data_IF_964334944859
#
_entry.id   IF_964334944859
#
_cell.length_a   1.000
_cell.length_b   1.000
_cell.length_c   1.000
_cell.angle_alpha   90.00
_cell.angle_beta   90.00
_cell.angle_gamma   90.00
#
_symmetry.space_group_name_H-M   'P 1'
#
loop_
_entity.id
_entity.type
_entity.pdbx_description
1 polymer ?
#
# COMPACT_ATOMS: atom_id res chain seq x y z
N UNK A 1 -18.18 -2.05 -3.75
CA UNK A 1 -17.87 -3.13 -2.85
C UNK A 1 -16.60 -2.81 -2.98
N UNK A 2 -15.93 -2.93 -1.84
CA UNK A 2 -14.41 -2.57 -1.94
C UNK A 2 -13.44 -3.45 -2.27
N UNK A 3 -12.45 -4.03 -2.83
CA UNK A 3 -11.51 -5.16 -3.22
C UNK A 3 -10.31 -4.78 -2.10
N UNK A 4 -10.20 -3.10 -1.60
CA UNK A 4 -9.54 -3.04 -0.21
C UNK A 4 -10.16 -2.36 0.64
N UNK A 5 -9.50 -1.99 1.79
CA UNK A 5 -9.57 -1.27 3.00
C UNK A 5 -8.86 -0.48 3.72
N UNK A 6 -8.79 0.64 3.73
CA UNK A 6 -7.73 1.32 4.54
C UNK A 6 -8.11 1.73 5.88
N UNK A 7 -7.33 1.48 7.25
CA UNK A 7 -7.04 2.10 8.01
C UNK A 7 -6.14 3.11 8.23
N UNK A 8 -7.03 4.44 8.35
CA UNK A 8 -6.13 5.76 8.20
C UNK A 8 -6.73 6.60 9.32
N UNK A 9 -6.46 7.54 9.86
CA UNK A 9 -6.73 8.35 10.76
C UNK A 9 -6.14 9.41 10.28
N UNK A 10 -6.83 9.94 8.96
CA UNK A 10 -6.66 11.45 8.22
C UNK A 10 -5.36 11.67 7.35
N UNK A 11 -4.74 10.60 7.44
CA UNK A 11 -3.65 10.86 6.64
C UNK A 11 -4.03 11.29 4.50
N UNK A 12 -5.48 11.02 4.57
CA UNK A 12 -5.56 11.41 3.08
C UNK A 12 -5.15 9.95 1.89
N UNK A 13 -4.81 8.72 2.26
CA UNK A 13 -4.57 7.98 1.78
C UNK A 13 -5.66 7.29 0.93
N UNK A 14 -6.46 7.23 1.78
CA UNK A 14 -8.04 6.41 1.04
C UNK A 14 -8.58 7.09 -0.38
N UNK A 15 -7.92 8.76 -0.23
CA UNK A 15 -8.78 9.39 -1.14
C UNK A 15 -8.19 9.58 -2.31
N UNK A 16 -6.93 9.63 -2.35
CA UNK A 16 -5.38 9.65 -3.12
C UNK A 16 -5.58 8.52 -3.93
N UNK A 17 -6.14 6.90 -3.25
CA UNK A 17 -5.66 6.08 -3.90
C UNK A 17 -7.18 6.31 -4.65
N UNK A 18 -8.59 6.32 -4.32
CA UNK A 18 -9.61 6.23 -4.85
C UNK A 18 -9.49 7.22 -6.57
N UNK A 19 -8.85 8.58 -5.77
CA UNK A 19 -8.74 9.27 -7.02
C UNK A 19 -7.69 8.89 -7.80
N UNK A 20 -7.09 8.37 -7.43
CA UNK A 20 -5.59 7.97 -8.92
C UNK A 20 -6.39 6.23 -9.38
N UNK A 21 -6.99 5.60 -8.39
CA UNK A 21 -7.75 4.18 -9.25
C UNK A 21 -8.53 5.00 -10.75
N UNK A 22 -9.44 6.01 -10.37
CA UNK A 22 -10.12 6.86 -11.08
C UNK A 22 -9.86 7.32 -12.30
N UNK A 23 -8.43 7.87 -12.30
CA UNK A 23 -7.54 8.53 -13.29
C UNK A 23 -6.59 7.19 -14.03
N UNK A 24 -6.58 6.29 -13.81
CA UNK A 24 -5.74 5.27 -14.16
C UNK A 24 -7.10 4.43 -15.35
N UNK A 25 -8.30 4.69 -15.05
CA UNK A 25 -9.44 3.55 -15.52
C UNK A 25 -9.25 2.44 -14.79
N UNK A 26 -8.60 2.03 -13.71
CA UNK A 26 -8.61 0.57 -13.27
C UNK A 26 -9.39 -0.21 -12.83
N UNK A 27 -10.17 -0.70 -13.20
CA UNK A 27 -11.39 -1.70 -12.63
C UNK A 27 -10.81 -2.14 -10.89
N UNK A 28 -11.15 -1.56 -9.66
CA UNK A 28 -10.53 -2.34 -8.53
C UNK A 28 -11.33 -3.40 -8.40
N UNK A 29 -10.82 -4.44 -8.90
CA UNK A 29 -11.07 -5.66 -8.66
C UNK A 29 -12.50 -6.56 -8.67
N UNK A 30 -12.59 -8.18 -9.12
CA UNK A 30 -13.79 -8.61 -9.07
C UNK A 30 -13.96 -8.78 -7.69
N UNK A 31 -14.84 -9.77 -7.62
CA UNK A 31 -15.53 -9.71 -6.00
C UNK A 31 -15.09 -9.81 -5.02
N UNK A 32 -14.93 -9.15 -3.47
CA UNK A 32 -14.73 -9.53 -2.38
C UNK A 32 -16.04 -9.51 -1.40
N UNK A 33 -15.39 -10.32 -0.57
CA UNK A 33 -16.41 -10.48 0.75
C UNK A 33 -16.48 -9.27 1.50
N UNK A 34 -17.69 -9.07 1.61
CA UNK A 34 -17.23 -7.51 2.66
C UNK A 34 -17.19 -7.55 3.79
N UNK A 35 -16.70 -8.85 3.84
CA UNK A 35 -16.27 -9.50 5.35
C UNK A 35 -15.07 -9.53 5.50
N UNK A 36 -14.07 -9.51 4.37
CA UNK A 36 -12.69 -10.08 4.36
C UNK A 36 -11.76 -9.09 3.33
N UNK A 37 -11.12 -8.25 2.87
CA UNK A 37 -11.03 -7.36 2.10
C UNK A 37 -9.73 -8.18 1.39
N UNK A 38 -9.71 -8.30 -0.42
CA UNK A 38 -8.66 -8.61 -0.95
C UNK A 38 -7.24 -7.85 -0.55
N UNK A 39 -7.29 -6.42 -0.16
CA UNK A 39 -6.14 -5.68 0.13
C UNK A 39 -6.83 -4.84 1.67
N UNK A 40 -5.71 -5.18 2.97
CA UNK A 40 -6.02 -4.27 3.99
C UNK A 40 -4.79 -2.91 3.63
N UNK A 41 -4.74 -1.62 3.54
CA UNK A 41 -3.77 -1.00 3.81
C UNK A 41 -4.20 -0.52 5.47
N UNK A 42 -2.74 -0.25 5.81
CA UNK A 42 -2.89 0.23 7.61
C UNK A 42 -2.06 1.17 7.06
N UNK A 43 -2.30 2.86 7.41
CA UNK A 43 -1.79 3.84 7.62
C UNK A 43 -0.64 3.83 8.59
N UNK A 44 0.49 4.48 8.75
CA UNK A 44 1.87 5.13 9.39
C UNK A 44 1.02 5.43 10.83
N UNK A 45 0.15 6.49 10.72
CA UNK A 45 -1.06 6.99 12.25
C UNK A 45 -1.68 5.80 13.16
N UNK A 46 -2.25 4.98 12.45
CA UNK A 46 -3.00 3.96 12.61
C UNK A 46 -2.25 2.62 13.06
N UNK A 47 -1.06 2.12 12.53
CA UNK A 47 -0.19 1.54 13.36
C UNK A 47 0.71 1.72 14.30
N UNK A 48 1.41 3.36 14.60
CA UNK A 48 1.50 3.84 15.84
C UNK A 48 0.62 3.73 16.54
N UNK A 49 -0.65 4.33 16.71
CA UNK A 49 -1.93 4.11 17.40
C UNK A 49 -2.20 3.51 18.18
N UNK A 50 -2.45 2.40 17.26
CA UNK A 50 -3.28 0.53 17.59
C UNK A 50 -2.39 -0.94 17.87
N UNK A 51 -2.27 -0.55 19.50
CA UNK A 51 -1.78 -1.64 19.78
C UNK A 51 -2.28 -2.97 19.48
N UNK A 52 -3.59 -3.09 19.06
CA UNK A 52 -4.02 -4.22 19.10
C UNK A 52 -5.29 -4.08 17.64
N UNK A 53 -4.84 -5.16 16.98
CA UNK A 53 -5.82 -5.01 15.23
C UNK A 53 -5.94 -6.45 15.23
N UNK A 54 -7.07 -6.69 14.76
CA UNK A 54 -7.86 -8.47 14.75
C UNK A 54 -8.59 -7.43 13.14
N UNK A 55 -8.64 -8.83 12.68
CA UNK A 55 -9.31 -9.10 11.44
C UNK A 55 -8.88 -10.14 10.21
N UNK A 56 -9.30 -9.74 9.07
CA UNK A 56 -8.98 -11.17 7.92
C UNK A 56 -8.38 -9.89 6.73
N UNK A 57 -7.59 -10.56 6.12
CA UNK A 57 -7.77 -10.42 4.35
C UNK A 57 -6.69 -11.33 3.70
N UNK A 58 -6.32 -11.22 2.25
CA UNK A 58 -5.61 -11.77 1.31
C UNK A 58 -4.29 -11.28 1.72
N UNK A 59 -4.20 -9.91 1.25
CA UNK A 59 -2.89 -9.21 1.30
C UNK A 59 -2.97 -7.69 2.38
N UNK A 60 -2.18 -7.69 3.21
CA UNK A 60 -1.94 -6.50 4.19
C UNK A 60 -0.67 -5.98 3.39
N UNK A 61 -1.20 -4.49 3.69
CA UNK A 61 -0.26 -3.45 3.27
C UNK A 61 0.40 -2.29 4.50
N UNK A 62 1.41 -2.78 5.10
CA UNK A 62 1.58 -1.79 6.06
C UNK A 62 3.11 -1.53 6.82
N UNK A 63 3.25 -0.69 7.41
CA UNK A 63 4.61 0.40 7.94
C UNK A 63 5.59 -1.21 8.03
N UNK A 64 6.61 -0.66 8.27
CA UNK A 64 7.65 -1.59 8.30
C UNK A 64 8.10 -1.83 9.96
N UNK A 65 7.92 -0.64 10.54
CA UNK A 65 7.84 -0.19 12.30
C UNK A 65 6.70 -0.79 12.94
N UNK A 66 5.56 -1.29 11.62
CA UNK A 66 4.76 -1.77 12.46
C UNK A 66 4.31 -2.59 13.89
N UNK A 67 3.74 -2.45 14.96
CA UNK A 67 3.68 -3.93 16.28
C UNK A 67 2.98 -5.05 15.59
N UNK A 68 3.66 -5.42 14.82
CA UNK A 68 2.17 -6.26 13.62
C UNK A 68 2.59 -7.95 13.99
N UNK A 69 3.49 -8.25 15.28
CA UNK A 69 3.44 -8.98 16.28
C UNK A 69 2.51 -9.19 17.51
N UNK A 70 2.19 -8.12 18.14
CA UNK A 70 0.60 -8.10 18.81
C UNK A 70 -0.86 -8.01 17.78
N UNK A 71 -0.89 -7.62 16.75
CA UNK A 71 -2.15 -7.82 16.07
C UNK A 71 -2.49 -9.21 15.53
N UNK A 72 -3.88 -9.45 15.67
CA UNK A 72 -4.59 -10.65 15.63
C UNK A 72 -5.02 -10.42 13.74
N UNK A 73 -3.94 -10.61 12.83
CA UNK A 73 -4.42 -10.35 11.45
C UNK A 73 -4.19 -11.31 10.45
N UNK A 74 -5.20 -12.31 10.28
CA UNK A 74 -5.28 -13.46 9.16
C UNK A 74 -4.71 -12.81 7.65
N UNK A 75 -3.57 -12.66 7.22
CA UNK A 75 -3.56 -12.27 6.08
C UNK A 75 -2.43 -13.74 5.44
N UNK A 76 -2.82 -13.63 4.24
CA UNK A 76 -2.15 -14.96 3.16
C UNK A 76 -0.90 -14.08 2.62
N UNK A 77 -0.69 -13.05 2.56
CA UNK A 77 0.16 -12.44 2.37
C UNK A 77 0.81 -10.75 2.94
N UNK A 78 2.00 -10.39 3.45
CA UNK A 78 2.33 -9.17 4.01
C UNK A 78 3.10 -8.66 3.48
N UNK A 79 3.37 -6.99 2.87
CA UNK A 79 3.91 -6.21 2.14
C UNK A 79 4.01 -4.92 2.96
N UNK A 80 5.56 -4.73 3.24
CA UNK A 80 5.81 -3.66 4.26
C UNK A 80 6.35 -2.67 3.53
N UNK A 81 6.07 -1.23 4.09
CA UNK A 81 6.67 -0.16 3.36
C UNK A 81 7.36 0.73 4.45
N UNK A 82 8.47 0.93 4.45
CA UNK A 82 9.43 1.97 5.12
C UNK A 82 10.57 2.37 4.39
N UNK A 83 11.62 3.38 5.47
CA UNK A 83 12.90 3.44 5.15
C UNK A 83 14.37 2.97 4.67
N UNK A 84 13.53 1.50 5.44
CA UNK A 84 14.60 0.45 5.38
C UNK A 84 14.86 -0.29 4.18
N UNK A 85 15.89 -0.83 3.96
CA UNK A 85 15.92 -2.60 3.13
C UNK A 85 15.43 -3.68 3.72
N UNK A 86 14.81 -4.03 5.07
CA UNK A 86 14.32 -4.87 4.95
C UNK A 86 12.68 -4.78 4.77
N UNK A 87 12.39 -3.01 4.35
CA UNK A 87 11.07 -3.65 3.53
C UNK A 87 10.55 -3.53 2.24
N UNK A 88 9.34 -4.12 1.84
CA UNK A 88 8.88 -4.74 0.53
C UNK A 88 9.03 -3.43 -0.45
N UNK A 89 8.54 -2.00 -0.24
CA UNK A 89 8.83 -0.90 -1.08
C UNK A 89 9.36 -0.24 0.12
N UNK A 90 10.45 0.67 -0.85
CA UNK A 90 10.80 2.34 -0.17
C UNK A 90 11.09 2.81 -0.57
N UNK A 91 11.53 3.85 0.10
CA UNK A 91 11.81 5.17 -0.49
C UNK A 91 13.44 5.35 -0.92
N UNK A 92 14.26 5.00 -2.26
CA UNK A 92 15.53 5.60 -2.88
C UNK A 92 15.81 6.74 -2.76
N UNK A 93 15.06 7.22 -3.89
CA UNK A 93 15.20 8.94 -3.33
C UNK A 93 14.24 10.03 -3.87
N UNK A 94 14.53 11.01 -3.31
CA UNK A 94 13.47 12.57 -3.43
C UNK A 94 13.58 13.81 -4.16
N UNK A 95 12.90 13.91 -5.42
CA UNK A 95 13.31 15.21 -5.68
C UNK A 95 12.15 16.10 -5.75
N UNK A 96 11.65 16.97 -5.05
CA UNK A 96 10.46 18.03 -5.09
C UNK A 96 9.24 16.77 -5.01
N UNK A 97 8.18 16.95 -5.75
CA UNK A 97 6.95 15.96 -5.92
C UNK A 97 7.03 14.47 -6.17
N UNK A 98 8.63 14.52 -6.95
CA UNK A 98 8.64 13.16 -7.60
C UNK A 98 9.45 12.01 -6.42
N UNK A 99 9.17 10.96 -6.05
CA UNK A 99 10.01 10.10 -5.18
C UNK A 99 10.58 9.02 -6.35
N UNK A 100 11.46 8.55 -5.95
CA UNK A 100 11.93 6.85 -6.43
C UNK A 100 12.06 6.18 -5.81
N UNK A 101 10.69 5.29 -6.13
CA UNK A 101 9.90 4.06 -5.18
C UNK A 101 11.40 2.40 -5.23
N UNK A 102 11.97 2.21 -5.05
CA UNK A 102 12.01 0.54 -5.18
C UNK A 102 11.33 -0.42 -4.31
N UNK A 103 11.47 -1.67 -4.93
CA UNK A 103 10.43 -2.82 -4.91
C UNK A 103 11.36 -3.61 -4.72
N UNK A 104 11.62 -3.80 -2.98
CA UNK A 104 13.16 -4.91 -2.40
C UNK A 104 13.20 -6.20 -3.10
N UNK A 105 11.52 -6.49 -3.21
CA UNK A 105 11.26 -8.22 -3.25
C UNK A 105 10.09 -8.51 -4.50
N UNK A 106 9.98 -9.24 -5.28
CA UNK A 106 8.49 -9.67 -5.71
C UNK A 106 7.35 -9.49 -4.85
N UNK A 107 6.64 -9.08 -5.75
CA UNK A 107 4.93 -8.80 -4.99
C UNK A 107 4.34 -9.60 -5.61
N UNK A 108 3.24 -10.26 -5.40
CA UNK A 108 2.09 -10.37 -6.40
C UNK A 108 0.62 -9.59 -5.75
N UNK A 109 0.19 -8.84 -7.02
CA UNK A 109 -1.14 -7.87 -7.19
C UNK A 109 -2.42 -9.09 -6.44
N UNK A 110 -3.21 -8.44 -5.97
CA UNK A 110 -4.74 -9.02 -5.58
C UNK A 110 -5.13 -9.71 -6.81
N UNK A 111 -4.86 -9.27 -7.77
CA UNK A 111 -5.59 -10.28 -9.51
C UNK A 111 -4.60 -11.27 -9.11
N UNK A 112 -3.44 -11.64 -9.13
CA UNK A 112 -2.45 -12.67 -8.66
C UNK A 112 -1.77 -12.26 -10.30
N UNK A 113 -0.98 -11.00 -10.39
CA UNK A 113 -0.04 -10.96 -10.85
C UNK A 113 1.30 -10.76 -10.38
N UNK A 114 2.39 -10.80 -10.80
CA UNK A 114 3.52 -10.81 -10.24
C UNK A 114 4.20 -9.84 -10.59
N UNK A 115 5.07 -9.02 -9.83
CA UNK A 115 5.50 -7.79 -9.98
C UNK A 115 6.98 -7.97 -9.58
N UNK A 116 7.88 -7.92 -10.46
CA UNK A 116 9.57 -7.95 -10.17
C UNK A 116 10.33 -6.57 -9.16
N UNK A 117 11.15 -7.01 -8.37
CA UNK A 117 12.03 -5.85 -7.91
C UNK A 117 12.44 -5.20 -8.87
N UNK A 118 12.27 -4.04 -8.49
CA UNK A 118 12.80 -2.72 -9.66
C UNK A 118 12.35 -1.36 -8.82
N UNK A 119 13.32 -0.60 -9.88
CA UNK A 119 12.89 0.91 -9.17
C UNK A 119 12.01 1.72 -10.70
N UNK A 120 11.08 2.29 -9.55
CA UNK A 120 10.09 3.44 -10.29
C UNK A 120 9.95 4.57 -9.83
N UNK A 121 9.51 5.48 -11.06
CA UNK A 121 8.72 6.99 -10.60
C UNK A 121 7.57 6.97 -9.76
N UNK A 122 7.47 7.56 -8.71
CA UNK A 122 5.68 7.94 -7.71
C UNK A 122 5.81 9.39 -8.03
N UNK A 123 4.44 9.84 -8.18
CA UNK A 123 4.02 11.27 -8.25
C UNK A 123 3.32 11.52 -7.22
N UNK A 124 3.89 12.07 -5.59
CA UNK A 124 3.62 12.80 -4.88
C UNK A 124 2.89 13.80 -4.25
N UNK A 125 1.68 13.67 -3.81
CA UNK A 125 0.75 15.03 -3.56
C UNK A 125 2.27 16.07 -2.59
N UNK A 126 2.09 17.20 -2.87
CA UNK A 126 3.50 18.34 -2.01
C UNK A 126 2.93 18.80 -0.44
N UNK A 127 1.70 18.03 -0.08
CA UNK A 127 1.56 17.90 0.96
C UNK A 127 1.41 16.28 2.08
N UNK A 128 1.82 15.34 1.50
CA UNK A 128 2.07 14.25 1.57
C UNK A 128 2.93 13.74 2.37
N UNK A 129 3.32 12.90 3.37
CA UNK A 129 4.58 12.44 4.29
C UNK A 129 5.01 11.19 3.59
N UNK A 130 6.19 10.73 3.10
CA UNK A 130 6.87 9.81 2.73
C UNK A 130 6.25 8.81 2.67
N UNK A 131 6.01 8.55 4.06
CA UNK A 131 5.24 6.77 4.35
C UNK A 131 4.10 7.10 4.06
N UNK A 132 2.80 8.22 3.88
CA UNK A 132 1.89 8.15 3.57
C UNK A 132 2.02 8.29 2.09
N UNK A 133 2.93 8.57 1.29
CA UNK A 133 3.01 8.43 -0.29
C UNK A 133 3.46 6.93 -0.53
N UNK A 134 4.33 6.35 0.28
CA UNK A 134 4.80 4.55 0.53
C UNK A 134 3.54 3.77 0.09
N UNK A 135 2.63 4.14 1.28
CA UNK A 135 0.97 3.24 1.30
C UNK A 135 0.51 3.44 0.34
N UNK A 136 0.17 4.99 -0.47
CA UNK A 136 -0.55 4.92 -2.01
C UNK A 136 0.11 4.47 -2.88
N UNK A 137 1.18 4.45 -3.05
CA UNK A 137 2.09 3.59 -4.27
C UNK A 137 2.08 1.91 -4.14
N UNK A 138 2.54 1.97 -3.43
CA UNK A 138 2.58 0.17 -2.04
C UNK A 138 0.70 -0.55 -3.38
N UNK A 139 -0.46 0.30 -2.50
CA UNK A 139 -1.59 0.35 -2.48
C UNK A 139 -2.11 -0.20 -4.24
N UNK A 140 -1.44 1.19 -5.33
CA UNK A 140 -1.92 1.46 -5.96
C UNK A 140 -1.39 -0.05 -7.31
N UNK A 141 0.30 -0.37 -6.47
CA UNK A 141 0.74 -1.57 -7.04
C UNK A 141 0.14 -2.87 -7.09
N UNK A 142 -0.24 -2.61 -5.23
CA UNK A 142 -0.84 -4.40 -5.11
C UNK A 142 -2.38 -4.38 -5.84
N UNK A 143 -3.04 -3.23 -5.88
CA UNK A 143 -4.31 -3.57 -6.74
C UNK A 143 -4.11 -3.58 -8.63
N UNK A 144 -2.76 -3.46 -9.08
CA UNK A 144 -2.58 -3.45 -10.40
C UNK A 144 -2.44 -2.53 -11.22
N UNK A 145 -2.22 -1.14 -10.74
CA UNK A 145 -1.83 -0.43 -11.16
C UNK A 145 -0.01 -0.45 -11.78
N UNK A 146 0.28 -0.53 -12.77
CA UNK A 146 1.53 -1.26 -13.06
C UNK A 146 2.55 0.18 -12.97
N UNK A 147 3.82 -0.02 -12.32
CA UNK A 147 5.32 1.31 -12.13
C UNK A 147 5.03 1.63 -13.30
N UNK A 148 4.94 1.84 -14.73
CA UNK A 148 4.32 2.96 -15.34
C UNK A 148 3.72 4.12 -15.44
N UNK A 149 2.57 3.92 -14.88
CA UNK A 149 1.54 4.30 -14.44
C UNK A 149 1.75 5.30 -13.04
N UNK A 150 2.31 5.68 -12.01
CA UNK A 150 2.76 5.54 -11.18
C UNK A 150 2.81 7.15 -10.29
N UNK A 151 3.68 7.50 -11.88
CA UNK A 151 4.19 9.05 -12.05
C UNK A 151 3.30 10.09 -12.67
#
# INVERSE_FOLDING_TARGET
>A
MGCFEVLESGEGIQDEIARRLQDTGALACGWSSPSRPALLIISPRVAAQTPHLEGGCRTVLLPGDAPAEHWQLQAASAVSYGPGPRDTLTLSSREGDRLWLALQREVVTVQGQVVERQEFPFRSTAAQPTQAALAVAGALLLLGVRPEHLS
#
